data_IF_659094021695
#
_entry.id   IF_659094021695
#
_cell.length_a   1.000
_cell.length_b   1.000
_cell.length_c   1.000
_cell.angle_alpha   90.00
_cell.angle_beta   90.00
_cell.angle_gamma   90.00
#
_symmetry.space_group_name_H-M   'P 1'
#
loop_
_entity.id
_entity.type
_entity.pdbx_description
1 polymer ?
#
# COMPACT_ATOMS: atom_id res chain seq x y z
N UNK A 1 15.58 -22.75 -20.04
CA UNK A 1 15.84 -22.51 -18.48
C UNK A 1 15.31 -21.43 -18.14
N UNK A 2 14.30 -22.09 -17.34
CA UNK A 2 12.95 -21.05 -17.10
C UNK A 2 14.09 -20.58 -15.55
N UNK A 3 14.57 -19.47 -15.58
CA UNK A 3 15.05 -18.93 -13.84
C UNK A 3 14.19 -19.03 -12.91
N UNK A 4 13.98 -20.02 -11.99
CA UNK A 4 13.19 -19.99 -10.70
C UNK A 4 13.47 -18.36 -10.20
N UNK A 5 12.61 -17.58 -10.14
CA UNK A 5 12.35 -16.40 -9.58
C UNK A 5 12.29 -16.78 -7.97
N UNK A 6 13.39 -15.44 -7.58
CA UNK A 6 13.71 -15.91 -6.09
C UNK A 6 12.37 -15.32 -5.32
N UNK A 7 11.70 -16.11 -4.29
CA UNK A 7 10.59 -15.85 -3.73
C UNK A 7 10.24 -14.32 -2.98
N UNK A 8 9.94 -13.00 -3.08
CA UNK A 8 10.12 -12.59 -1.98
C UNK A 8 9.81 -12.81 -0.81
N UNK A 9 10.43 -12.41 -0.08
CA UNK A 9 10.29 -12.52 1.45
C UNK A 9 9.83 -10.89 2.04
N UNK A 10 8.57 -11.23 2.69
CA UNK A 10 8.01 -9.83 3.65
C UNK A 10 8.00 -10.10 5.29
N UNK A 11 8.04 -8.93 5.86
CA UNK A 11 7.74 -9.34 7.37
C UNK A 11 6.70 -9.62 7.44
N UNK A 12 6.38 -10.12 8.86
CA UNK A 12 5.04 -9.80 9.53
C UNK A 12 4.38 -8.61 9.49
N UNK A 13 4.77 -7.62 9.74
CA UNK A 13 4.50 -6.12 9.95
C UNK A 13 3.79 -5.34 8.30
N UNK A 14 4.78 -6.08 7.71
CA UNK A 14 4.43 -5.38 5.89
C UNK A 14 2.94 -5.73 5.52
N UNK A 15 2.71 -7.44 5.70
CA UNK A 15 1.83 -8.54 5.63
C UNK A 15 0.51 -7.50 6.11
N UNK A 16 0.55 -6.90 7.42
CA UNK A 16 -0.40 -6.64 8.61
C UNK A 16 -0.77 -5.76 8.22
N UNK A 17 0.28 -4.46 8.04
CA UNK A 17 0.04 -3.20 7.17
C UNK A 17 -1.36 -3.15 6.03
N UNK A 18 -0.63 -4.15 5.26
CA UNK A 18 -0.97 -4.35 3.67
C UNK A 18 -2.60 -4.59 3.98
N UNK A 19 -3.09 -6.06 4.93
CA UNK A 19 -4.08 -6.32 5.21
C UNK A 19 -5.20 -5.42 6.14
N UNK A 20 -4.11 -4.89 6.55
CA UNK A 20 -5.10 -3.35 7.44
C UNK A 20 -5.62 -2.31 6.76
N UNK A 21 -5.15 -1.98 5.45
CA UNK A 21 -5.56 -1.48 4.28
C UNK A 21 -6.66 -2.04 3.70
N UNK A 22 -6.53 -3.17 3.53
CA UNK A 22 -7.97 -3.32 2.66
C UNK A 22 -8.75 -3.77 3.74
N UNK A 23 -8.57 -4.33 5.10
CA UNK A 23 -10.19 -4.02 6.02
C UNK A 23 -10.77 -2.74 6.01
N UNK A 24 -9.61 -1.39 5.89
CA UNK A 24 -10.05 -0.03 5.76
C UNK A 24 -10.93 -0.08 4.67
N UNK A 25 -11.29 -0.61 3.83
CA UNK A 25 -11.99 -0.72 2.47
C UNK A 25 -11.81 -0.60 1.35
N UNK A 26 -10.23 -0.57 1.38
CA UNK A 26 -9.55 -0.10 0.19
C UNK A 26 -9.38 -1.36 -0.75
N UNK A 27 -9.70 -1.04 -2.14
CA UNK A 27 -9.44 -2.64 -3.01
C UNK A 27 -8.54 -3.09 -2.77
N UNK A 28 -8.30 -4.57 -3.48
CA UNK A 28 -6.85 -5.12 -3.15
C UNK A 28 -6.09 -4.50 -4.04
N UNK A 29 -6.75 -4.51 -5.70
CA UNK A 29 -6.18 -4.40 -6.65
C UNK A 29 -5.27 -2.76 -6.03
N UNK A 30 -6.02 -1.96 -5.70
CA UNK A 30 -5.05 -0.75 -5.20
C UNK A 30 -3.92 -0.68 -4.19
N UNK A 31 -3.93 -1.46 -3.22
CA UNK A 31 -3.17 -1.78 -2.29
C UNK A 31 -2.01 -2.69 -2.77
N UNK A 32 -2.14 -4.00 -4.01
CA UNK A 32 -1.40 -4.16 -4.46
C UNK A 32 -0.52 -3.32 -5.28
N UNK A 33 -0.82 -2.49 -5.98
CA UNK A 33 -0.21 -1.56 -7.00
C UNK A 33 0.35 -0.82 -6.29
N UNK A 34 0.18 0.00 -4.90
CA UNK A 34 0.41 0.86 -4.27
C UNK A 34 1.80 0.38 -3.52
N UNK A 35 1.54 -0.73 -3.00
CA UNK A 35 2.61 -1.51 -2.35
C UNK A 35 3.72 -2.41 -2.99
N UNK A 36 3.78 -2.39 -4.79
CA UNK A 36 4.76 -3.36 -5.13
C UNK A 36 4.31 -4.55 -5.08
N UNK A 37 3.27 -4.94 -4.45
CA UNK A 37 3.31 -7.02 -4.66
C UNK A 37 1.75 -6.89 -5.69
N UNK A 38 1.81 -8.10 -5.95
CA UNK A 38 1.12 -9.14 -7.03
C UNK A 38 -0.07 -8.82 -5.72
N UNK A 39 -1.34 -9.06 -6.76
CA UNK A 39 -2.65 -8.75 -6.03
C UNK A 39 -2.86 -10.44 -5.57
N UNK A 40 -2.74 -11.20 -5.69
CA UNK A 40 -2.60 -12.77 -5.27
C UNK A 40 -1.69 -12.94 -3.75
N UNK A 41 -0.56 -11.96 -4.41
CA UNK A 41 0.32 -12.39 -2.76
C UNK A 41 -1.17 -11.52 -1.60
N UNK A 42 -1.41 -10.32 -2.19
CA UNK A 42 -1.75 -9.51 -0.94
C UNK A 42 -3.43 -10.58 -0.97
N UNK A 43 -4.14 -11.20 -1.87
CA UNK A 43 -5.48 -11.77 -1.12
C UNK A 43 -4.78 -12.91 -0.69
N UNK A 44 -3.74 -13.66 -0.90
CA UNK A 44 -3.39 -14.83 -0.16
C UNK A 44 -3.13 -14.43 1.72
N UNK A 45 -2.28 -13.18 1.77
CA UNK A 45 -1.70 -12.83 3.13
C UNK A 45 -3.54 -12.55 3.93
N UNK A 46 -5.05 -11.63 3.01
CA UNK A 46 -5.86 -11.47 3.61
C UNK A 46 -6.59 -12.62 4.50
N UNK A 47 -6.53 -13.36 3.48
CA UNK A 47 -7.18 -15.33 3.54
C UNK A 47 -6.06 -15.65 4.77
N UNK A 48 -4.83 -15.29 4.77
CA UNK A 48 -4.66 -15.91 5.73
C UNK A 48 -4.44 -15.36 7.31
N UNK A 49 -4.41 -14.14 7.50
CA UNK A 49 -4.99 -12.97 8.20
C UNK A 49 -6.43 -13.53 9.33
N UNK A 50 -7.07 -13.76 8.03
CA UNK A 50 -8.78 -14.62 8.55
C UNK A 50 -8.72 -15.77 9.05
N UNK A 51 -8.00 -17.03 9.10
CA UNK A 51 -7.70 -17.74 9.20
C UNK A 51 -6.94 -17.86 10.56
N UNK A 52 -6.53 -16.94 10.78
CA UNK A 52 -5.30 -16.67 11.93
C UNK A 52 -3.78 -17.33 11.75
N UNK A 53 -3.75 -17.45 10.51
CA UNK A 53 -2.17 -18.21 10.12
C UNK A 53 -1.21 -17.07 9.58
N UNK A 54 -1.89 -16.17 9.85
CA UNK A 54 -0.59 -14.92 8.57
C UNK A 54 0.87 -14.81 9.21
N UNK A 55 2.00 -15.44 9.14
CA UNK A 55 3.16 -15.43 9.35
C UNK A 55 3.47 -14.75 8.92
N UNK A 56 4.79 -14.25 9.42
CA UNK A 56 5.99 -13.65 8.30
C UNK A 56 7.44 -14.47 7.90
N UNK A 57 7.87 -14.16 6.69
CA UNK A 57 8.87 -14.71 6.50
C UNK A 57 9.88 -14.29 7.47
N UNK A 58 10.32 -15.69 8.26
CA UNK A 58 11.98 -15.47 9.23
C UNK A 58 12.82 -14.15 8.35
N UNK A 59 12.90 -13.16 9.06
CA UNK A 59 13.64 -11.44 9.07
C UNK A 59 14.55 -11.79 8.00
N UNK A 60 14.45 -11.65 6.72
CA UNK A 60 15.27 -11.03 5.82
C UNK A 60 14.98 -9.71 5.82
N UNK A 61 15.38 -8.65 6.14
CA UNK A 61 15.02 -7.04 6.11
C UNK A 61 14.41 -6.17 5.06
N UNK A 62 13.49 -6.15 4.59
CA UNK A 62 12.92 -4.78 3.78
C UNK A 62 13.68 -3.96 4.13
N UNK A 63 14.52 -3.35 3.31
CA UNK A 63 15.85 -1.92 4.15
C UNK A 63 15.02 -1.01 4.54
N UNK A 64 15.57 -0.50 5.60
CA UNK A 64 15.09 0.74 6.29
C UNK A 64 14.81 1.90 5.13
N UNK A 65 15.68 2.28 3.81
CA UNK A 65 15.78 2.53 2.90
C UNK A 65 14.07 2.59 1.89
N UNK A 66 13.73 1.19 2.00
CA UNK A 66 12.79 0.63 1.39
C UNK A 66 11.30 0.92 1.75
N UNK A 67 11.33 0.82 3.43
CA UNK A 67 10.26 1.50 4.10
C UNK A 67 10.41 2.37 4.02
N UNK A 68 10.69 3.28 4.18
CA UNK A 68 10.96 5.05 4.13
C UNK A 68 10.63 5.70 2.56
N UNK A 69 10.78 4.53 1.93
CA UNK A 69 10.24 5.25 0.32
C UNK A 69 9.15 4.76 0.34
N UNK A 70 8.57 3.74 1.35
CA UNK A 70 7.24 3.34 0.81
C UNK A 70 6.42 4.33 1.32
N UNK A 71 6.79 5.00 2.81
CA UNK A 71 6.12 5.98 3.71
C UNK A 71 6.46 7.57 2.67
N UNK A 72 7.33 8.09 2.70
CA UNK A 72 7.21 9.26 1.62
C UNK A 72 6.65 9.21 0.30
N UNK A 73 6.39 8.02 -0.26
CA UNK A 73 5.23 8.05 -1.34
C UNK A 73 3.91 8.04 -0.90
N UNK A 74 3.83 7.17 -0.04
CA UNK A 74 2.41 7.67 0.83
C UNK A 74 1.87 8.67 1.13
N UNK A 75 2.99 9.57 1.62
CA UNK A 75 3.00 11.31 1.99
C UNK A 75 2.84 11.96 1.04
N UNK A 76 3.34 11.58 0.22
CA UNK A 76 3.30 12.59 -1.17
C UNK A 76 2.08 12.25 -1.56
N UNK A 77 1.43 10.99 -1.70
CA UNK A 77 0.33 10.89 -2.50
C UNK A 77 -0.84 11.72 -1.61
N UNK A 78 -1.28 11.61 -0.31
CA UNK A 78 -2.28 11.88 0.48
C UNK A 78 -1.78 13.81 0.65
N UNK A 79 -0.28 14.20 0.52
CA UNK A 79 -0.53 15.69 0.17
C UNK A 79 -0.47 16.68 -1.33
N UNK A 80 -0.81 15.90 -2.28
CA UNK A 80 -1.02 16.25 -3.65
C UNK A 80 -2.55 15.93 -3.62
N UNK A 81 -3.85 15.17 -2.87
CA UNK A 81 -4.74 14.65 -2.64
C UNK A 81 -5.17 16.42 -1.89
N UNK A 82 -5.09 16.36 -1.02
CA UNK A 82 -5.14 17.82 -0.10
C UNK A 82 -5.04 18.59 -0.85
N UNK A 83 -3.72 18.94 -1.30
CA UNK A 83 -3.86 20.05 -2.22
C UNK A 83 -4.70 20.04 -3.38
N UNK A 84 -5.01 18.99 -4.05
CA UNK A 84 -5.75 19.35 -5.29
C UNK A 84 -7.37 19.31 -4.89
N UNK A 85 -7.65 19.15 -3.98
CA UNK A 85 -8.42 19.61 -3.17
C UNK A 85 -9.23 20.99 -2.96
N UNK A 86 -7.89 21.35 -1.92
CA UNK A 86 -7.75 22.78 -2.10
C UNK A 86 -8.12 23.91 -3.31
N UNK A 87 -7.36 23.59 -4.33
CA UNK A 87 -7.35 23.60 -5.61
C UNK A 87 -8.46 23.92 -6.22
N UNK A 88 -9.15 23.05 -6.10
CA UNK A 88 -10.62 22.89 -6.39
C UNK A 88 -11.78 23.52 -6.07
N UNK A 89 -11.35 23.97 -4.61
CA UNK A 89 -12.29 24.67 -3.92
C UNK A 89 -12.15 26.05 -4.22
N UNK A 90 -10.56 26.63 -4.08
CA UNK A 90 -10.38 27.85 -4.84
C UNK A 90 -10.89 28.16 -6.09
N UNK A 91 -10.43 27.14 -7.12
CA UNK A 91 -11.09 27.47 -8.29
C UNK A 91 -12.76 27.89 -8.12
N UNK A 92 -13.59 26.99 -7.46
CA UNK A 92 -15.30 26.91 -7.00
C UNK A 92 -15.73 28.64 -6.54
N UNK A 93 -15.16 28.53 -5.53
CA UNK A 93 -14.97 30.09 -5.03
C UNK A 93 -15.00 31.30 -5.94
N UNK A 94 -13.75 31.32 -6.68
CA UNK A 94 -13.29 32.50 -7.54
C UNK A 94 -14.40 32.11 -8.97
N UNK A 95 -14.98 31.59 -9.10
CA UNK A 95 -16.13 31.19 -10.21
C UNK A 95 -17.42 31.69 -9.38
N UNK A 96 -17.90 31.67 -8.37
CA UNK A 96 -18.84 31.77 -7.93
C UNK A 96 -18.65 33.93 -7.18
N UNK A 97 -17.72 34.04 -6.85
CA UNK A 97 -17.74 35.25 -6.95
C UNK A 97 -17.59 36.53 -8.00
N UNK A 98 -17.78 36.15 -8.99
CA UNK A 98 -17.76 36.14 -10.46
C UNK A 98 -19.16 36.88 -11.29
#
# INVERSE_FOLDING_TARGET
MTSKAKRAQYTLEFKLEAVRLVKAGQSMAAVAATLGVVEQTLYNWVKADREGKLTGAGTKPVSPEQMELARLRAEVARLKMERDILKKAAAYFAKESM
#
